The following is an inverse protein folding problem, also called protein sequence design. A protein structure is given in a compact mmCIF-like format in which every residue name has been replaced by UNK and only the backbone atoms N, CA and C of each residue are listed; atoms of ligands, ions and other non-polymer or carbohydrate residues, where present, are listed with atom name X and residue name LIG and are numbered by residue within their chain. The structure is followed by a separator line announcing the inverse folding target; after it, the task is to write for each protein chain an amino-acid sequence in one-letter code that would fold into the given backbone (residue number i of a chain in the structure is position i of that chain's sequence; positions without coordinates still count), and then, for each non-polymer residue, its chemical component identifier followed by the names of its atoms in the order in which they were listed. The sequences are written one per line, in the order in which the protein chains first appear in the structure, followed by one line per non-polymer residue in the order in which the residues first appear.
data_IF_608846399153
#
_entry.id   IF_608846399153
#
_cell.length_a   1.000
_cell.length_b   1.000
_cell.length_c   1.000
_cell.angle_alpha   90.00
_cell.angle_beta   90.00
_cell.angle_gamma   90.00
#
_symmetry.space_group_name_H-M   'P 1'
#
loop_
_entity.id
_entity.type
_entity.pdbx_description
1 polymer ?
#
# COMPACT_ATOMS: atom_id res chain seq x y z
N UNK A 1 -20.56 22.78 0.39
CA UNK A 1 -20.35 22.64 1.65
C UNK A 1 -18.91 22.10 1.74
N UNK A 2 -18.34 23.96 2.20
CA UNK A 2 -17.42 24.18 2.94
C UNK A 2 -15.77 23.66 3.38
N UNK A 3 -15.35 23.18 2.13
CA UNK A 3 -14.33 22.38 2.27
C UNK A 3 -13.12 22.81 2.92
N UNK A 4 -12.83 22.48 3.93
CA UNK A 4 -11.71 22.89 5.35
C UNK A 4 -10.56 23.84 3.82
N UNK A 5 -9.91 24.98 4.13
CA UNK A 5 -9.42 25.88 3.84
C UNK A 5 -8.24 25.25 2.73
N UNK A 6 -9.03 24.80 1.25
CA UNK A 6 -8.87 24.55 0.42
C UNK A 6 -7.34 24.97 -0.21
N UNK A 7 -5.92 24.86 0.06
CA UNK A 7 -5.05 25.02 -0.45
C UNK A 7 -5.01 25.25 -2.01
N UNK A 8 -4.38 26.19 -2.41
CA UNK A 8 -4.83 26.50 -4.42
C UNK A 8 -4.47 25.21 -4.72
N UNK A 9 -3.36 24.45 -4.44
CA UNK A 9 -3.57 22.87 -4.96
C UNK A 9 -4.57 22.20 -4.92
N UNK A 10 -5.34 22.16 -3.86
CA UNK A 10 -6.65 21.60 -4.47
C UNK A 10 -7.20 22.69 -5.42
N UNK A 11 -7.34 23.72 -5.28
CA UNK A 11 -8.20 24.44 -5.97
C UNK A 11 -7.63 24.14 -7.58
N UNK A 12 -6.58 23.80 -8.40
CA UNK A 12 -6.04 23.54 -9.52
C UNK A 12 -6.67 22.06 -10.17
N UNK A 13 -6.67 20.70 -8.79
CA UNK A 13 -6.99 19.79 -8.85
C UNK A 13 -8.41 19.80 -9.30
N UNK A 14 -9.12 20.91 -8.61
CA UNK A 14 -10.57 20.74 -8.92
C UNK A 14 -10.59 21.42 -10.20
N UNK A 15 -10.35 21.76 -10.75
CA UNK A 15 -10.15 22.18 -12.05
C UNK A 15 -9.70 21.87 -13.00
N UNK A 16 -9.24 20.78 -12.96
CA UNK A 16 -8.67 20.02 -13.61
C UNK A 16 -9.68 18.95 -13.31
N UNK A 17 -10.48 18.50 -12.68
CA UNK A 17 -11.42 17.46 -12.66
C UNK A 17 -12.95 18.13 -13.44
N UNK A 18 -12.66 19.34 -13.32
CA UNK A 18 -14.16 19.84 -13.96
C UNK A 18 -13.57 19.64 -15.26
N UNK A 19 -12.43 19.89 -16.19
CA UNK A 19 -12.30 19.78 -17.48
C UNK A 19 -12.43 18.43 -17.64
N UNK A 20 -12.11 17.50 -16.71
CA UNK A 20 -12.12 16.12 -17.38
C UNK A 20 -14.03 15.66 -17.16
N UNK A 21 -14.73 16.37 -16.33
CA UNK A 21 -16.41 16.34 -16.57
C UNK A 21 -16.71 16.88 -18.09
N UNK A 22 -15.94 17.67 -18.10
CA UNK A 22 -16.37 18.42 -19.43
C UNK A 22 -16.07 17.27 -20.44
N UNK A 23 -15.22 16.77 -20.52
CA UNK A 23 -14.88 15.72 -21.51
C UNK A 23 -16.25 14.55 -22.01
N UNK A 24 -15.97 14.44 -20.65
CA UNK A 24 -17.13 13.33 -20.53
C UNK A 24 -18.82 13.87 -21.09
N UNK A 25 -18.83 14.94 -20.56
CA UNK A 25 -20.59 15.48 -21.32
C UNK A 25 -20.28 15.70 -22.74
N UNK A 26 -18.41 16.39 -23.43
CA UNK A 26 -18.37 16.17 -24.81
C UNK A 26 -18.60 15.25 -25.34
N UNK A 27 -17.92 13.98 -24.81
CA UNK A 27 -18.31 12.69 -25.11
C UNK A 27 -19.69 11.90 -25.10
N UNK A 28 -20.97 12.33 -24.53
CA UNK A 28 -21.84 11.90 -24.95
C UNK A 28 -23.00 12.64 -25.85
N UNK A 29 -22.51 14.19 -25.75
CA UNK A 29 -23.45 15.02 -26.92
C UNK A 29 -22.31 14.49 -28.44
N UNK A 30 -21.64 14.25 -28.54
CA UNK A 30 -21.00 13.53 -30.30
C UNK A 30 -21.39 12.38 -30.37
N UNK A 31 -22.30 11.60 -29.30
CA UNK A 31 -22.57 10.07 -29.30
C UNK A 31 -23.78 10.59 -29.20
N UNK A 32 -24.76 11.19 -29.21
CA UNK A 32 -26.07 11.90 -29.14
C UNK A 32 -26.06 12.46 -31.06
N UNK A 33 -25.30 12.70 -30.98
CA UNK A 33 -24.87 13.61 -32.59
C UNK A 33 -24.79 12.64 -33.61
N UNK A 34 -25.07 11.41 -33.58
CA UNK A 34 -24.42 9.85 -33.90
C UNK A 34 -22.74 10.23 -34.39
N UNK A 35 -22.15 10.95 -34.00
CA UNK A 35 -20.43 11.07 -34.95
C UNK A 35 -20.07 9.49 -35.17
N UNK A 36 -19.35 9.41 -36.05
CA UNK A 36 -19.12 7.76 -36.14
C UNK A 36 -17.59 7.75 -37.26
N UNK A 37 -17.25 9.53 -36.84
CA UNK A 37 -15.83 9.65 -37.67
C UNK A 37 -14.57 8.85 -36.48
N UNK A 38 -14.70 8.33 -35.49
CA UNK A 38 -14.05 8.06 -34.77
C UNK A 38 -14.81 7.58 -33.07
N UNK A 39 -14.16 7.03 -32.66
CA UNK A 39 -15.27 6.29 -30.94
C UNK A 39 -14.71 7.63 -30.18
N UNK A 40 -16.53 8.11 -30.32
CA UNK A 40 -16.21 8.87 -29.03
C UNK A 40 -16.20 8.46 -27.58
N UNK A 41 -15.99 6.98 -27.48
CA UNK A 41 -15.86 6.87 -25.91
C UNK A 41 -14.42 6.89 -25.49
N UNK A 42 -13.43 8.03 -26.59
CA UNK A 42 -12.05 8.00 -26.05
C UNK A 42 -12.36 9.25 -26.19
N UNK A 43 -13.23 9.99 -25.84
CA UNK A 43 -13.40 11.26 -24.89
C UNK A 43 -13.50 10.81 -23.43
N UNK A 44 -14.26 9.50 -22.89
CA UNK A 44 -14.43 8.78 -21.91
C UNK A 44 -12.93 8.45 -21.40
N UNK A 45 -12.09 8.10 -21.88
CA UNK A 45 -11.00 7.24 -21.61
C UNK A 45 -9.37 8.42 -21.58
N UNK A 46 -10.00 9.24 -22.32
CA UNK A 46 -9.41 10.35 -21.78
C UNK A 46 -9.34 11.24 -20.78
N UNK A 47 -10.88 11.30 -20.50
CA UNK A 47 -10.83 11.89 -19.24
C UNK A 47 -10.46 10.95 -17.98
N UNK A 48 -10.91 10.00 -18.00
CA UNK A 48 -10.14 9.10 -16.76
C UNK A 48 -8.97 9.13 -16.85
N UNK A 49 -8.05 9.14 -17.71
CA UNK A 49 -6.96 9.49 -17.50
C UNK A 49 -6.08 10.90 -17.13
N UNK A 50 -7.17 12.13 -17.33
CA UNK A 50 -7.00 13.27 -16.61
C UNK A 50 -7.03 13.56 -15.74
N UNK A 51 -8.42 12.98 -14.71
CA UNK A 51 -8.58 12.75 -13.35
C UNK A 51 -7.62 12.03 -12.58
N UNK A 52 -7.10 10.97 -12.98
CA UNK A 52 -5.81 10.55 -12.19
C UNK A 52 -4.84 11.07 -12.21
N UNK A 53 -4.24 11.84 -13.37
CA UNK A 53 -3.48 12.75 -13.47
C UNK A 53 -3.62 13.77 -12.32
N UNK A 54 -4.44 14.50 -12.27
CA UNK A 54 -4.65 15.34 -11.48
C UNK A 54 -4.47 15.20 -10.28
N UNK A 55 -4.84 13.32 -10.20
CA UNK A 55 -4.82 13.45 -8.36
C UNK A 55 -3.21 13.43 -7.97
N UNK A 56 -2.50 12.44 -8.96
CA UNK A 56 -0.77 12.46 -8.77
C UNK A 56 -0.19 13.85 -8.74
N UNK A 57 -0.39 14.72 -9.58
CA UNK A 57 -0.16 16.12 -9.82
C UNK A 57 -0.51 17.07 -8.31
N UNK A 58 -2.07 17.04 -8.04
CA UNK A 58 -1.74 17.31 -6.79
C UNK A 58 -1.23 17.27 -5.27
N UNK A 59 -1.26 15.86 -5.63
CA UNK A 59 -0.58 14.86 -4.24
C UNK A 59 0.80 15.70 -3.82
N UNK A 60 1.70 15.71 -4.94
CA UNK A 60 2.68 16.10 -5.16
C UNK A 60 2.78 18.05 -4.55
N UNK A 61 1.91 18.67 -5.06
CA UNK A 61 2.10 19.96 -4.95
C UNK A 61 1.47 20.10 -3.22
N UNK A 62 0.53 19.47 -2.77
CA UNK A 62 -0.14 19.27 -1.49
C UNK A 62 1.14 19.07 -0.41
N UNK A 63 2.32 17.88 -0.70
CA UNK A 63 3.67 17.60 -0.04
C UNK A 63 4.26 18.41 0.05
N UNK A 64 4.71 19.15 -0.98
CA UNK A 64 5.19 20.42 -1.27
C UNK A 64 5.24 21.34 -0.56
N UNK A 65 3.70 22.15 -0.52
CA UNK A 65 3.17 22.78 0.12
C UNK A 65 3.31 22.97 1.75
N UNK A 66 3.29 21.27 2.31
CA UNK A 66 3.29 21.17 3.91
C UNK A 66 4.43 20.91 4.47
N UNK A 67 5.16 20.78 3.51
CA UNK A 67 6.87 20.04 3.75
C UNK A 67 7.58 21.58 4.10
N UNK A 68 7.10 22.29 3.17
CA UNK A 68 7.81 24.23 3.26
C UNK A 68 7.15 24.32 4.72
N UNK A 69 5.78 24.31 4.70
CA UNK A 69 5.41 24.96 6.42
C UNK A 69 6.07 24.28 7.57
N UNK A 70 6.33 22.92 7.68
CA UNK A 70 7.23 21.97 8.45
C UNK A 70 8.45 22.29 8.72
N UNK A 71 8.70 23.02 6.90
CA UNK A 71 10.09 23.21 7.65
C UNK A 71 10.68 24.34 8.10
N UNK A 72 9.76 25.54 8.06
CA UNK A 72 9.40 27.10 8.98
C UNK A 72 8.89 27.44 9.63
N UNK A 73 8.75 26.03 10.57
CA UNK A 73 8.16 25.79 12.16
C UNK A 73 9.39 25.18 12.69
N UNK A 74 9.56 25.46 13.12
CA UNK A 74 11.04 24.64 14.03
C UNK A 74 10.21 23.82 15.56
N UNK A 75 9.23 24.74 15.38
CA UNK A 75 8.50 24.15 17.18
C UNK A 75 7.43 23.27 16.79
N UNK A 76 7.47 22.92 15.66
CA UNK A 76 6.14 22.37 15.21
C UNK A 76 6.37 20.73 15.49
N UNK A 77 5.63 19.98 16.31
CA UNK A 77 6.07 18.25 16.33
C UNK A 77 5.78 18.17 14.71
N UNK A 78 7.47 17.47 14.49
CA UNK A 78 7.88 17.00 12.45
C UNK A 78 7.28 15.13 13.04
N UNK A 79 6.57 15.09 11.68
CA UNK A 79 6.57 13.78 11.81
C UNK A 79 8.10 13.00 11.58
N UNK A 80 8.51 11.71 11.89
CA UNK A 80 9.76 11.29 11.96
C UNK A 80 10.41 11.10 10.19
N UNK A 81 9.46 10.90 9.31
CA UNK A 81 10.14 10.73 8.37
C UNK A 81 10.48 12.16 7.86
N UNK A 82 10.06 13.05 8.20
CA UNK A 82 10.70 14.58 7.38
C UNK A 82 11.81 14.50 8.68
N UNK A 83 12.18 14.19 9.63
CA UNK A 83 12.87 14.32 9.97
C UNK A 83 14.50 13.61 9.82
N UNK A 84 14.00 12.66 9.40
CA UNK A 84 15.02 11.63 8.74
C UNK A 84 15.40 11.89 7.00
N UNK A 85 14.58 12.94 7.02
CA UNK A 85 14.49 13.31 5.17
C UNK A 85 16.23 14.26 4.89
N UNK A 86 16.52 13.74 3.97
CA UNK A 86 18.12 14.16 3.69
C UNK A 86 18.41 15.54 2.74
N UNK A 87 19.18 16.23 3.67
CA UNK A 87 18.73 17.74 2.64
C UNK A 87 20.31 17.60 2.62
N UNK A 88 20.56 18.42 0.85
CA UNK A 88 22.09 18.28 0.35
C UNK A 88 22.58 19.40 0.90
N UNK A 89 24.10 19.28 1.28
CA UNK A 89 24.57 20.41 2.03
C UNK A 89 24.87 21.91 1.10
N UNK A 90 24.43 21.79 -0.43
CA UNK A 90 24.29 22.67 -1.41
C UNK A 90 22.71 23.51 -0.80
N UNK A 91 22.14 22.60 -0.59
CA UNK A 91 21.08 23.67 -0.47
C UNK A 91 21.05 24.11 0.80
N UNK A 92 21.79 23.76 2.04
CA UNK A 92 21.49 24.29 3.02
C UNK A 92 22.67 25.45 2.93
N UNK A 93 23.90 25.72 2.20
CA UNK A 93 24.42 26.52 1.84
C UNK A 93 23.91 27.96 0.93
N UNK A 94 22.93 27.68 0.37
CA UNK A 94 22.72 28.90 -0.68
C UNK A 94 21.27 29.14 0.39
N UNK A 95 20.71 28.32 1.27
CA UNK A 95 20.02 29.25 2.29
C UNK A 95 20.68 29.85 3.82
N UNK A 96 22.18 29.66 3.57
CA UNK A 96 22.57 30.08 5.12
C UNK A 96 23.22 31.67 4.33
N UNK A 97 23.58 31.50 3.34
CA UNK A 97 24.00 32.22 2.77
C UNK A 97 23.17 33.24 1.59
N UNK A 98 21.89 32.93 2.30
CA UNK A 98 20.86 33.93 1.61
C UNK A 98 20.99 34.12 0.31
N UNK A 99 21.18 33.08 -0.70
CA UNK A 99 21.02 33.01 -2.03
C UNK A 99 19.73 32.29 -2.42
N UNK A 100 19.16 31.99 -1.90
CA UNK A 100 18.01 31.15 -1.89
C UNK A 100 16.90 31.15 -0.92
N UNK A 101 16.11 31.58 -0.80
CA UNK A 101 14.53 31.15 0.28
C UNK A 101 14.93 30.24 0.65
N UNK A 102 14.56 29.94 2.13
CA UNK A 102 14.48 27.92 2.37
C UNK A 102 13.07 27.53 1.76
N UNK A 103 11.97 28.16 1.47
CA UNK A 103 10.90 28.10 0.50
C UNK A 103 11.29 27.50 -0.79
N UNK A 104 12.10 28.32 -1.55
CA UNK A 104 12.48 28.06 -2.77
C UNK A 104 13.40 26.91 -3.07
N UNK A 105 14.48 26.90 -1.74
CA UNK A 105 15.53 25.78 -2.22
C UNK A 105 14.91 24.50 -1.97
N UNK A 106 14.21 24.09 -0.82
CA UNK A 106 13.47 23.12 -0.29
C UNK A 106 12.74 23.13 -1.35
N UNK A 107 11.75 23.95 -1.64
CA UNK A 107 10.84 23.12 -2.97
C UNK A 107 11.35 22.68 -4.24
N UNK A 108 12.66 22.94 -4.84
CA UNK A 108 13.35 22.19 -5.52
C UNK A 108 13.90 21.26 -5.26
N UNK A 109 14.60 21.37 -4.38
CA UNK A 109 14.84 19.88 -4.00
C UNK A 109 13.71 18.67 -3.38
N UNK A 110 12.63 19.42 -2.85
CA UNK A 110 11.48 18.25 -3.16
C UNK A 110 11.21 17.69 -4.37
N UNK A 111 11.08 18.44 -5.41
CA UNK A 111 10.96 18.25 -6.28
C UNK A 111 11.81 17.46 -7.15
N UNK A 112 13.04 17.44 -7.05
CA UNK A 112 14.19 16.58 -7.46
C UNK A 112 13.85 15.29 -6.83
N UNK A 113 13.31 15.36 -5.43
CA UNK A 113 13.81 14.27 -4.80
C UNK A 113 12.68 13.30 -4.75
N UNK A 114 11.39 13.85 -4.92
CA UNK A 114 10.01 13.12 -4.91
C UNK A 114 9.38 12.99 -6.55
N UNK A 115 9.74 14.34 -7.45
CA UNK A 115 9.00 14.36 -8.98
C UNK A 115 8.85 12.82 -9.72
N UNK A 116 9.93 12.25 -9.52
CA UNK A 116 10.37 11.16 -10.77
C UNK A 116 9.38 10.33 -9.93
N UNK A 117 8.64 10.24 -8.89
CA UNK A 117 7.75 9.00 -8.45
C UNK A 117 6.35 9.49 -8.33
N UNK A 118 5.45 8.45 -8.98
CA UNK A 118 4.13 8.95 -9.01
C UNK A 118 3.41 8.68 -8.00
N UNK A 119 2.48 9.33 -7.92
CA UNK A 119 1.88 9.24 -6.44
C UNK A 119 -0.09 9.07 -7.20
N UNK A 120 -0.39 7.85 -7.80
CA UNK A 120 -1.34 7.49 -7.84
C UNK A 120 -1.90 6.14 -7.42
N UNK A 121 -0.85 5.32 -7.08
CA UNK A 121 -1.31 4.68 -6.11
C UNK A 121 -1.63 4.63 -4.57
N UNK A 122 -2.73 3.90 -4.28
CA UNK A 122 -2.73 4.53 -2.75
C UNK A 122 -1.89 4.40 -2.01
N UNK A 123 -0.83 2.55 -1.50
CA UNK A 123 0.76 2.90 -0.98
C UNK A 123 1.07 4.32 -0.90
N UNK A 124 1.22 4.08 -2.62
CA UNK A 124 2.40 5.32 -2.58
C UNK A 124 2.01 6.94 -2.17
N UNK A 125 0.86 6.86 -2.17
CA UNK A 125 0.19 8.85 -1.45
C UNK A 125 0.46 8.38 -0.15
N UNK A 126 0.18 7.05 0.57
CA UNK A 126 0.05 7.11 1.79
C UNK A 126 1.74 7.50 2.32
N UNK A 127 2.65 6.61 2.06
CA UNK A 127 4.07 7.09 2.27
C UNK A 127 4.46 8.02 1.61
N UNK A 128 4.02 8.69 0.45
CA UNK A 128 4.33 10.00 0.66
C UNK A 128 3.92 11.08 1.73
N UNK A 129 2.79 11.15 2.15
CA UNK A 129 2.07 11.89 3.07
C UNK A 129 2.59 11.84 4.65
N UNK A 130 3.44 10.56 4.64
CA UNK A 130 4.38 10.18 6.15
C UNK A 130 5.13 11.70 6.45
N UNK A 131 5.69 12.25 4.60
CA UNK A 131 6.49 12.87 5.12
C UNK A 131 5.70 14.41 6.05
N UNK A 132 4.96 14.13 6.05
CA UNK A 132 4.40 15.85 6.81
C UNK A 132 3.14 15.34 7.44
N UNK A 133 3.06 13.94 7.61
CA UNK A 133 2.07 13.75 8.68
C UNK A 133 2.25 12.47 9.32
N UNK A 134 1.74 12.36 10.74
CA UNK A 134 1.65 10.71 11.16
C UNK A 134 0.23 10.40 11.14
N UNK A 135 -0.23 11.30 10.77
CA UNK A 135 -1.81 9.93 10.61
C UNK A 135 -2.19 9.27 10.27
N UNK A 136 -2.55 8.21 10.77
CA UNK A 136 -3.03 6.85 9.87
C UNK A 136 -3.91 7.20 9.01
N UNK A 137 -3.33 7.40 7.49
CA UNK A 137 -3.96 8.23 6.47
C UNK A 137 -5.32 7.74 5.87
N UNK A 138 -5.39 6.22 5.68
CA UNK A 138 -6.52 5.41 4.85
C UNK A 138 -7.74 5.59 6.10
N UNK A 139 -7.40 5.16 7.44
CA UNK A 139 -8.31 5.07 8.33
C UNK A 139 -8.91 6.62 8.97
N UNK A 140 -8.27 7.68 8.27
CA UNK A 140 -9.12 8.75 8.67
C UNK A 140 -9.86 9.35 7.30
N UNK A 141 -9.21 8.74 6.59
CA UNK A 141 -10.28 8.87 5.36
C UNK A 141 -11.30 8.19 5.25
N UNK A 142 -11.54 7.13 5.65
CA UNK A 142 -12.84 6.30 5.16
C UNK A 142 -13.52 7.23 6.46
N UNK A 143 -12.90 7.19 8.01
CA UNK A 143 -13.89 7.82 8.63
C UNK A 143 -14.63 8.93 8.26
N UNK A 144 -13.76 10.41 8.05
CA UNK A 144 -14.07 11.30 6.75
C UNK A 144 -15.08 10.99 5.78
N UNK A 145 -15.10 10.15 4.69
CA UNK A 145 -16.10 9.68 4.07
C UNK A 145 -17.19 9.40 4.30
N UNK A 146 -17.10 8.78 5.70
CA UNK A 146 -18.11 8.13 6.42
C UNK A 146 -19.35 8.67 6.86
N UNK A 147 -18.33 9.68 7.48
CA UNK A 147 -19.09 10.92 8.63
C UNK A 147 -20.18 11.93 7.62
N UNK A 148 -19.44 11.52 5.92
CA UNK A 148 -20.13 12.84 5.39
C UNK A 148 -21.44 12.25 4.47
N UNK A 149 -21.34 10.62 4.61
CA UNK A 149 -22.60 9.71 4.40
C UNK A 149 -23.40 9.33 5.28
N UNK A 150 -24.54 9.94 5.52
CA UNK A 150 -25.74 10.06 6.92
C UNK A 150 -26.39 8.64 6.59
N UNK A 151 -26.85 7.85 5.16
CA UNK A 151 -27.58 7.57 5.17
C UNK A 151 -27.07 6.02 4.05
N UNK A 152 -25.61 5.82 4.22
CA UNK A 152 -25.24 4.74 2.86
C UNK A 152 -24.35 3.62 3.27
N UNK A 153 -24.27 2.55 2.98
CA UNK A 153 -23.11 1.61 3.17
C UNK A 153 -21.92 2.38 3.86
N UNK A 154 -21.70 1.91 4.90
CA UNK A 154 -20.30 2.77 5.30
C UNK A 154 -18.84 1.84 4.55
N UNK A 155 -18.37 2.52 4.45
CA UNK A 155 -16.92 2.54 3.27
C UNK A 155 -15.82 2.17 4.71
N UNK A 156 -15.27 0.98 4.54
CA UNK A 156 -13.91 0.78 5.20
C UNK A 156 -12.84 1.10 4.48
N UNK A 157 -11.45 1.15 5.53
CA UNK A 157 -10.31 1.60 4.25
C UNK A 157 -10.02 0.75 4.00
N UNK A 158 -9.85 -0.25 3.33
CA UNK A 158 -9.80 -1.34 2.39
C UNK A 158 -10.69 -0.86 1.11
N UNK A 159 -11.51 -0.41 1.78
CA UNK A 159 -12.55 -0.65 0.58
C UNK A 159 -12.19 0.70 -0.49
N UNK A 160 -11.73 1.64 0.40
CA UNK A 160 -11.32 2.62 -0.16
C UNK A 160 -10.09 2.73 -0.78
N UNK A 161 -9.40 1.73 -0.11
CA UNK A 161 -7.78 1.53 -1.08
C UNK A 161 -8.28 0.62 -2.23
N UNK A 162 -8.93 -0.03 -1.90
CA UNK A 162 -9.38 -1.38 -3.26
C UNK A 162 -10.21 -0.67 -4.26
N UNK A 163 -10.55 0.28 -4.15
CA UNK A 163 -11.82 1.12 -4.89
C UNK A 163 -10.50 2.11 -5.92
N UNK A 164 -10.03 2.82 -5.04
CA UNK A 164 -8.61 4.03 -5.74
C UNK A 164 -7.94 2.63 -6.33
N UNK A 165 -7.10 2.11 -6.16
CA UNK A 165 -6.44 1.34 -7.10
C UNK A 165 -6.91 0.69 -8.23
N UNK A 166 -8.24 0.18 -8.03
CA UNK A 166 -9.05 0.29 -9.73
C UNK A 166 -9.22 1.60 -9.97
N UNK A 167 -9.16 2.27 -9.85
CA UNK A 167 -9.03 3.05 -10.93
C UNK A 167 -7.69 3.32 -11.20
N UNK A 168 -7.00 3.33 -10.64
CA UNK A 168 -5.50 3.41 -11.37
C UNK A 168 -5.15 2.12 -12.24
N UNK A 169 -5.75 1.33 -11.62
CA UNK A 169 -5.21 0.12 -12.89
C UNK A 169 -6.06 -0.01 -14.29
N UNK A 170 -7.27 0.57 -14.02
CA UNK A 170 -8.31 1.16 -15.02
C UNK A 170 -6.76 1.67 -16.32
N UNK A 171 -6.88 3.12 -15.50
CA UNK A 171 -6.05 3.95 -16.21
C UNK A 171 -4.93 3.57 -16.81
N UNK A 172 -4.19 2.49 -16.17
CA UNK A 172 -2.94 2.29 -16.73
C UNK A 172 -3.56 1.30 -18.21
N UNK A 173 -4.58 0.88 -17.54
CA UNK A 173 -4.95 -0.48 -18.90
C UNK A 173 -5.14 0.45 -20.03
N UNK A 174 -5.91 2.22 -20.07
CA UNK A 174 -6.28 2.64 -20.74
C UNK A 174 -4.59 3.50 -21.46
N UNK A 175 -3.96 4.08 -20.92
CA UNK A 175 -2.95 4.53 -21.58
C UNK A 175 -1.54 3.69 -21.67
N UNK A 176 -1.42 2.50 -21.42
CA UNK A 176 -0.36 1.61 -21.48
C UNK A 176 -0.83 0.33 -22.02
N UNK A 177 -1.38 -0.13 -22.03
CA UNK A 177 -1.88 -1.62 -22.75
C UNK A 177 -2.82 -1.08 -23.75
N UNK A 178 -2.96 0.14 -24.28
CA UNK A 178 -4.50 0.05 -25.33
C UNK A 178 -5.56 -0.19 -24.97
N UNK A 179 -6.01 -0.44 -23.74
CA UNK A 179 -7.27 -0.99 -23.19
C UNK A 179 -7.49 -1.97 -23.71
N UNK A 180 -6.56 -2.95 -24.24
CA UNK A 180 -7.80 -4.24 -24.73
C UNK A 180 -8.07 -4.78 -23.89
N UNK A 181 -9.07 -5.59 -24.33
CA UNK A 181 -10.05 -6.37 -23.78
C UNK A 181 -9.53 -7.83 -23.86
N UNK A 182 -9.82 -8.79 -22.48
CA UNK A 182 -9.19 -9.82 -22.91
C UNK A 182 -9.86 -11.02 -23.48
N UNK A 183 -10.87 -10.52 -23.14
CA UNK A 183 -12.18 -11.81 -23.83
C UNK A 183 -12.27 -11.21 -24.86
N UNK A 184 -11.73 -10.11 -25.95
CA UNK A 184 -12.24 -9.93 -26.90
C UNK A 184 -11.49 -9.50 -27.84
N UNK A 185 -10.46 -10.73 -28.42
CA UNK A 185 -9.06 -10.13 -29.28
C UNK A 185 -8.98 -8.80 -30.34
N UNK A 186 -8.89 -7.54 -29.97
CA UNK A 186 -8.22 -7.04 -31.36
C UNK A 186 -9.44 -5.52 -31.00
N UNK A 187 -10.68 -5.93 -29.83
CA UNK A 187 -11.36 -4.35 -29.33
C UNK A 187 -10.96 -4.27 -28.04
N UNK A 188 -11.32 -2.82 -27.98
CA UNK A 188 -10.59 -2.46 -26.42
C UNK A 188 -12.08 -2.55 -25.62
N UNK A 189 -11.60 -2.28 -24.36
CA UNK A 189 -12.76 -2.35 -22.82
C UNK A 189 -13.80 -1.55 -22.84
N UNK A 190 -14.85 -1.70 -22.88
CA UNK A 190 -15.77 -1.47 -22.95
C UNK A 190 -16.15 0.04 -21.47
N UNK A 191 -16.18 1.14 -22.33
CA UNK A 191 -16.54 2.07 -21.32
C UNK A 191 -17.82 3.08 -21.33
N UNK A 192 -18.11 3.33 -20.05
CA UNK A 192 -19.57 4.30 -20.12
C UNK A 192 -18.86 6.00 -19.72
N UNK A 193 -20.39 6.72 -20.05
CA UNK A 193 -19.56 8.10 -18.85
C UNK A 193 -20.21 8.03 -17.73
N UNK A 194 -21.44 6.72 -17.82
CA UNK A 194 -21.58 6.60 -16.03
C UNK A 194 -20.33 6.10 -15.04
N UNK A 195 -19.60 5.02 -15.75
CA UNK A 195 -18.47 4.78 -14.77
C UNK A 195 -17.31 5.95 -14.64
N UNK A 196 -17.22 6.76 -15.51
CA UNK A 196 -15.77 7.66 -15.63
C UNK A 196 -15.95 8.69 -14.78
N UNK A 197 -17.51 8.98 -14.78
CA UNK A 197 -18.57 10.15 -13.97
C UNK A 197 -17.73 9.41 -12.63
N UNK A 198 -18.22 8.25 -12.12
CA UNK A 198 -18.01 7.77 -10.63
C UNK A 198 -16.53 8.10 -10.05
N UNK A 199 -15.70 7.38 -11.20
CA UNK A 199 -14.31 7.99 -11.06
C UNK A 199 -13.75 8.98 -10.68
N UNK A 200 -14.43 10.25 -11.52
CA UNK A 200 -14.25 11.74 -11.05
C UNK A 200 -14.47 11.90 -9.60
N UNK A 201 -15.57 11.85 -9.56
CA UNK A 201 -15.76 11.79 -8.63
C UNK A 201 -15.68 11.03 -6.86
N UNK A 202 -15.34 10.46 -7.44
CA UNK A 202 -14.76 9.41 -6.08
C UNK A 202 -13.14 10.01 -5.88
N UNK A 203 -12.46 10.35 -6.66
CA UNK A 203 -11.06 10.74 -6.93
C UNK A 203 -11.15 11.87 -6.14
N UNK A 204 -12.34 12.57 -6.37
CA UNK A 204 -12.43 14.26 -5.64
C UNK A 204 -12.94 14.01 -4.53
N UNK A 205 -13.88 12.88 -3.64
CA UNK A 205 -13.77 12.89 -2.50
C UNK A 205 -12.86 12.76 -1.69
N UNK A 206 -11.88 11.19 -2.31
CA UNK A 206 -10.97 10.57 -1.78
C UNK A 206 -9.87 12.20 -1.61
N UNK A 207 -9.35 12.69 -2.28
CA UNK A 207 -8.84 13.93 -2.17
C UNK A 207 -9.39 14.84 -1.29
N UNK A 208 -10.27 15.08 -1.12
CA UNK A 208 -11.55 16.10 -0.05
C UNK A 208 -10.94 15.57 1.37
N UNK A 209 -11.22 14.20 1.12
CA UNK A 209 -10.88 13.68 3.18
C UNK A 209 -9.89 13.61 3.04
N UNK A 210 -8.82 13.30 2.01
CA UNK A 210 -7.12 13.67 2.82
C UNK A 210 -6.92 14.69 3.06
N UNK A 211 -7.27 15.62 2.88
CA UNK A 211 -7.58 17.02 3.34
C UNK A 211 -8.00 17.52 5.00
N UNK A 212 -8.68 16.99 4.59
CA UNK A 212 -9.59 17.16 6.23
C UNK A 212 -8.81 16.40 7.41
N UNK A 213 -8.29 15.15 6.73
CA UNK A 213 -7.58 13.93 7.65
C UNK A 213 -6.56 14.46 8.01
N UNK A 214 -5.85 15.00 7.11
CA UNK A 214 -4.14 16.05 7.27
C UNK A 214 -4.45 17.08 8.55
N UNK A 215 -5.72 17.70 8.23
CA UNK A 215 -5.95 19.19 9.25
C UNK A 215 -6.45 18.70 10.28
N UNK A 216 -7.07 17.76 10.46
CA UNK A 216 -7.49 17.34 11.70
C UNK A 216 -6.68 17.33 12.98
N UNK A 217 -7.03 17.96 14.27
CA UNK A 217 -6.09 17.70 15.18
C UNK A 217 -5.82 16.00 15.64
N UNK A 218 -4.38 15.72 16.10
CA UNK A 218 -4.10 14.75 16.30
C UNK A 218 -5.35 13.96 16.96
N UNK A 219 -6.02 13.75 17.18
CA UNK A 219 -7.14 13.82 17.82
C UNK A 219 -7.22 11.65 18.73
N UNK A 220 -5.67 11.92 20.35
CA UNK A 220 -5.85 11.10 21.48
C UNK A 220 -6.85 9.88 20.97
N UNK A 221 -6.28 9.14 20.55
CA UNK A 221 -6.71 7.50 21.26
C UNK A 221 -7.88 7.54 21.71
N UNK A 222 -9.02 7.79 21.49
CA UNK A 222 -10.43 7.28 21.88
C UNK A 222 -10.25 5.77 22.33
N UNK A 223 -10.84 5.19 23.18
CA UNK A 223 -10.74 3.92 23.74
C UNK A 223 -11.23 3.37 23.16
N UNK A 224 -11.15 2.17 21.98
CA UNK A 224 -11.30 1.07 22.21
C UNK A 224 -12.86 0.54 22.39
N UNK A 225 -13.92 1.31 21.72
CA UNK A 225 -14.92 0.30 21.56
C UNK A 225 -15.98 0.28 20.64
N UNK A 226 -15.67 0.30 19.44
CA UNK A 226 -16.31 -0.61 17.97
C UNK A 226 -16.30 -0.17 17.18
N UNK A 227 -14.29 -0.33 16.50
CA UNK A 227 -14.34 -0.52 14.79
C UNK A 227 -12.85 -1.47 14.72
N UNK A 228 -12.95 -2.49 14.19
CA UNK A 228 -12.42 -3.31 13.84
C UNK A 228 -10.95 -3.26 13.14
N UNK A 229 -9.74 -3.55 13.96
CA UNK A 229 -8.49 -2.71 12.93
C UNK A 229 -7.75 -3.79 11.74
N UNK A 230 -7.72 -2.91 9.90
CA UNK A 230 -6.69 -3.19 9.13
C UNK A 230 -5.46 -3.99 9.77
N UNK A 231 -5.02 -5.13 9.08
CA UNK A 231 -3.95 -6.34 9.67
C UNK A 231 -2.65 -5.87 8.67
N UNK A 232 -2.24 -4.86 9.27
CA UNK A 232 -0.64 -4.79 8.72
C UNK A 232 0.41 -3.50 9.61
N UNK A 233 0.11 -3.71 10.85
CA UNK A 233 1.29 -3.98 11.64
C UNK A 233 1.22 -3.18 13.04
N UNK A 234 0.61 -4.11 14.07
CA UNK A 234 0.75 -3.92 15.23
C UNK A 234 1.93 -4.75 16.11
N UNK A 235 3.41 -4.57 16.07
CA UNK A 235 3.76 -5.30 16.72
C UNK A 235 3.12 -5.58 18.08
N UNK A 236 2.06 -6.10 18.62
CA UNK A 236 0.98 -7.08 18.96
C UNK A 236 2.00 -7.56 20.12
N UNK A 237 2.37 -6.71 21.16
CA UNK A 237 2.89 -7.93 22.59
C UNK A 237 1.74 -8.66 22.71
N UNK A 238 2.25 -10.03 22.14
CA UNK A 238 1.53 -10.95 22.13
C UNK A 238 0.96 -11.63 24.06
N UNK A 239 -0.28 -10.84 23.78
CA UNK A 239 -1.38 -11.17 24.58
C UNK A 239 -1.48 -13.17 24.49
N UNK A 240 -0.61 -13.88 25.25
CA UNK A 240 -0.61 -15.39 25.37
C UNK A 240 -2.15 -15.67 24.97
N UNK A 241 -2.60 -16.09 23.69
CA UNK A 241 -3.59 -16.58 23.23
C UNK A 241 -3.92 -18.18 23.98
N UNK A 242 -5.13 -18.58 24.28
CA UNK A 242 -5.68 -19.98 24.43
C UNK A 242 -5.67 -21.15 23.48
N UNK A 243 -5.03 -21.69 24.08
CA UNK A 243 -4.26 -23.28 23.17
C UNK A 243 -5.59 -23.53 22.25
N UNK A 244 -7.52 -23.30 22.14
CA UNK A 244 -8.67 -23.40 22.17
C UNK A 244 -8.63 -22.40 20.50
N UNK A 245 -8.53 -20.77 21.10
CA UNK A 245 -8.33 -20.11 19.94
C UNK A 245 -7.40 -20.31 18.84
N UNK A 246 -6.19 -20.86 19.41
CA UNK A 246 -5.53 -20.69 17.98
C UNK A 246 -5.79 -22.26 16.97
N UNK A 247 -6.69 -23.07 17.69
CA UNK A 247 -6.86 -24.25 16.75
C UNK A 247 -8.06 -23.66 16.13
N UNK A 248 -8.69 -23.14 16.87
CA UNK A 248 -10.05 -22.91 15.92
C UNK A 248 -9.63 -21.46 14.65
N UNK A 249 -8.60 -21.38 14.74
CA UNK A 249 -7.86 -20.20 13.66
C UNK A 249 -7.49 -21.58 12.29
N UNK A 250 -6.76 -21.64 13.53
CA UNK A 250 -6.04 -22.76 12.26
C UNK A 250 -7.24 -23.53 11.59
N UNK A 251 -7.92 -24.07 12.04
CA UNK A 251 -8.83 -24.91 11.38
C UNK A 251 -9.56 -23.79 9.79
N UNK A 252 -9.71 -22.78 10.57
CA UNK A 252 -10.30 -21.71 9.53
C UNK A 252 -9.64 -21.34 8.33
N UNK A 253 -7.97 -21.25 8.81
CA UNK A 253 -7.38 -20.99 7.64
C UNK A 253 -7.17 -21.95 7.01
N UNK A 254 -7.10 -23.48 7.45
CA UNK A 254 -6.72 -24.64 6.49
C UNK A 254 -8.31 -24.88 5.49
N UNK A 255 -9.00 -24.84 5.86
CA UNK A 255 -10.66 -24.57 5.26
C UNK A 255 -10.16 -23.35 4.14
N UNK A 256 -9.72 -22.63 4.46
CA UNK A 256 -9.78 -21.43 3.06
C UNK A 256 -8.40 -21.59 2.33
N UNK A 257 -7.49 -22.22 2.86
CA UNK A 257 -6.68 -22.36 2.25
C UNK A 257 -6.42 -24.00 1.04
N UNK A 258 -7.96 -25.15 1.75
CA UNK A 258 -8.00 -26.08 1.24
C UNK A 258 -9.05 -25.61 -0.31
N UNK A 259 -9.92 -24.90 -0.14
CA UNK A 259 -10.78 -24.34 -1.34
C UNK A 259 -9.91 -23.47 -2.02
N UNK A 260 -8.29 -22.47 -2.21
CA UNK A 260 -8.26 -21.80 -3.09
C UNK A 260 -6.68 -22.77 -3.91
N UNK A 261 -6.47 -23.41 -3.17
CA UNK A 261 -5.08 -23.87 -3.40
C UNK A 261 -5.07 -25.50 -3.30
N UNK A 262 -6.02 -26.18 -2.59
CA UNK A 262 -5.94 -27.50 -3.16
C UNK A 262 -5.62 -28.21 -1.74
N UNK A 263 -5.62 -30.07 -2.07
CA UNK A 263 -5.37 -30.50 -0.70
C UNK A 263 -4.19 -30.57 -0.51
N UNK A 264 -3.06 -30.61 -1.48
CA UNK A 264 -1.63 -30.78 -1.47
C UNK A 264 -1.49 -29.92 -0.55
N UNK A 265 -1.45 -28.46 -1.16
CA UNK A 265 -1.10 -27.50 -0.57
C UNK A 265 -1.33 -27.37 0.58
N UNK A 266 -2.49 -27.59 1.24
CA UNK A 266 -2.69 -27.60 2.63
C UNK A 266 -2.52 -28.89 3.62
N UNK A 267 -1.57 -29.84 2.97
CA UNK A 267 -0.96 -30.92 3.62
C UNK A 267 0.26 -30.09 3.89
N UNK A 268 1.13 -29.86 2.96
CA UNK A 268 2.30 -29.48 2.54
C UNK A 268 2.49 -28.02 4.23
N UNK A 269 1.39 -27.30 4.11
CA UNK A 269 1.84 -26.35 5.25
C UNK A 269 0.98 -27.03 6.51
N UNK A 270 0.07 -27.90 6.87
CA UNK A 270 -0.19 -28.24 7.86
C UNK A 270 1.43 -28.55 8.44
N UNK A 271 2.10 -29.59 7.58
CA UNK A 271 3.29 -30.61 8.02
C UNK A 271 4.02 -29.42 8.19
N UNK A 272 4.32 -28.44 7.91
CA UNK A 272 4.95 -27.19 8.40
C UNK A 272 5.00 -26.85 9.59
N UNK A 273 3.69 -26.38 9.66
CA UNK A 273 3.47 -25.64 10.96
C UNK A 273 3.54 -26.98 12.47
N UNK A 274 3.30 -28.62 11.81
CA UNK A 274 3.28 -29.17 12.52
C UNK A 274 4.75 -29.35 13.63
N UNK A 275 5.45 -29.21 12.26
CA UNK A 275 7.16 -28.99 12.49
C UNK A 275 7.29 -28.15 13.34
N UNK A 276 7.08 -27.11 12.82
CA UNK A 276 7.48 -25.58 13.73
C UNK A 276 7.14 -26.06 15.27
N UNK A 277 5.78 -26.36 15.32
CA UNK A 277 4.91 -26.76 16.70
C UNK A 277 5.97 -27.63 17.36
N UNK A 278 6.52 -28.55 16.75
CA UNK A 278 6.98 -29.91 17.56
C UNK A 278 8.27 -28.92 18.13
N UNK A 279 8.80 -28.23 17.50
CA UNK A 279 10.59 -27.84 18.07
C UNK A 279 10.13 -26.29 19.04
N UNK A 280 9.01 -26.06 19.68
CA UNK A 280 8.55 -25.08 20.28
C UNK A 280 8.24 -23.51 19.30
N UNK A 281 8.41 -23.79 18.51
CA UNK A 281 7.94 -22.69 17.51
C UNK A 281 6.72 -22.62 17.93
N UNK A 282 6.78 -20.89 17.86
CA UNK A 282 5.33 -20.15 18.13
C UNK A 282 4.47 -20.02 16.03
N UNK A 283 3.16 -19.83 16.40
CA UNK A 283 2.84 -19.17 15.04
C UNK A 283 1.50 -18.19 15.69
N UNK A 284 1.70 -17.75 14.45
CA UNK A 284 0.75 -16.35 14.32
C UNK A 284 -0.34 -16.05 13.21
N UNK A 285 -1.68 -15.93 13.68
CA UNK A 285 -2.47 -15.86 12.26
C UNK A 285 -2.96 -14.50 12.24
N UNK A 286 -2.88 -14.22 10.86
CA UNK A 286 -3.48 -12.80 10.62
C UNK A 286 -4.96 -12.73 11.07
N UNK A 287 -5.71 -11.46 11.08
CA UNK A 287 -7.28 -11.40 11.76
C UNK A 287 -8.02 -11.12 10.46
N UNK A 288 -7.55 -11.10 9.00
CA UNK A 288 -8.60 -10.48 8.31
C UNK A 288 -8.58 -11.47 7.14
N UNK A 289 -7.01 -11.77 6.75
CA UNK A 289 -6.63 -12.32 5.53
C UNK A 289 -6.32 -13.97 5.25
N UNK A 290 -6.74 -14.97 5.96
CA UNK A 290 -6.42 -16.13 5.81
C UNK A 290 -5.20 -16.47 5.61
N UNK A 291 -4.35 -15.82 6.16
CA UNK A 291 -3.09 -15.78 6.87
C UNK A 291 -2.23 -16.43 8.09
N UNK A 292 -1.25 -16.94 7.63
CA UNK A 292 -0.85 -18.09 9.27
C UNK A 292 1.02 -17.99 9.05
N UNK A 293 1.56 -17.53 10.20
CA UNK A 293 2.82 -17.18 9.88
C UNK A 293 3.78 -18.24 11.02
N UNK A 294 5.18 -18.79 10.85
CA UNK A 294 5.64 -19.29 11.93
C UNK A 294 6.69 -17.93 12.33
N UNK A 295 6.62 -18.06 13.94
CA UNK A 295 7.20 -16.96 14.64
C UNK A 295 8.52 -16.93 15.53
N UNK A 296 9.25 -15.89 15.64
CA UNK A 296 10.69 -16.31 16.65
C UNK A 296 10.87 -14.48 17.15
N UNK A 297 10.80 -14.57 17.95
CA UNK A 297 10.49 -13.50 19.39
C UNK A 297 12.32 -13.32 19.68
N UNK A 298 12.85 -12.34 19.69
CA UNK A 298 13.67 -11.13 19.64
C UNK A 298 13.50 -9.73 20.01
N UNK A 299 14.36 -9.90 21.67
CA UNK A 299 13.87 -8.51 21.68
C UNK A 299 13.08 -7.57 21.91
N UNK A 300 11.40 -8.61 22.27
CA UNK A 300 10.32 -7.90 22.44
C UNK A 300 9.56 -8.04 21.03
N UNK A 301 10.47 -8.66 19.85
CA UNK A 301 9.80 -8.00 18.38
C UNK A 301 9.72 -9.48 17.55
N UNK A 302 8.30 -9.73 17.41
CA UNK A 302 8.01 -11.10 16.48
C UNK A 302 8.94 -10.86 15.19
N UNK A 303 9.59 -11.76 14.66
CA UNK A 303 10.22 -11.82 13.34
C UNK A 303 9.41 -13.13 12.40
N UNK A 304 9.18 -13.25 11.48
CA UNK A 304 8.57 -14.24 10.68
C UNK A 304 9.36 -13.85 9.32
N UNK A 305 9.87 -15.60 9.16
CA UNK A 305 10.68 -15.69 7.55
C UNK A 305 9.00 -15.84 6.43
N UNK A 306 8.48 -16.47 6.91
CA UNK A 306 7.64 -16.30 5.47
C UNK A 306 6.29 -16.27 6.20
N UNK A 307 5.46 -15.77 5.37
CA UNK A 307 3.68 -15.43 5.79
C UNK A 307 3.00 -16.32 4.55
N UNK A 308 2.27 -17.23 5.21
CA UNK A 308 1.39 -17.96 4.02
C UNK A 308 -0.27 -17.40 4.09
N UNK A 309 -0.45 -16.94 2.99
CA UNK A 309 -1.52 -17.00 2.54
C UNK A 309 -1.84 -18.16 1.76
N UNK A 310 -3.17 -17.62 1.74
CA UNK A 310 -3.80 -18.61 0.94
C UNK A 310 -3.92 -19.29 -0.50
N UNK A 311 -2.74 -18.41 -0.80
CA UNK A 311 -2.48 -18.51 -2.95
C UNK A 311 -0.91 -18.56 -2.70
N UNK A 312 -0.15 -17.35 -1.98
CA UNK A 312 0.68 -17.21 -1.93
C UNK A 312 1.91 -17.61 -0.80
N UNK A 313 2.86 -17.50 -0.74
CA UNK A 313 3.93 -17.69 0.38
C UNK A 313 5.11 -16.52 0.51
N UNK A 314 4.58 -15.39 1.06
CA UNK A 314 5.53 -14.48 0.66
C UNK A 314 6.59 -14.27 2.00
N UNK A 315 7.90 -13.34 1.11
CA UNK A 315 8.96 -13.52 2.11
C UNK A 315 9.16 -11.53 2.68
N UNK A 316 8.69 -11.36 3.58
CA UNK A 316 8.25 -9.74 3.96
C UNK A 316 10.27 -9.81 4.35
N UNK A 317 10.84 -9.37 2.85
CA UNK A 317 12.27 -8.87 3.33
C UNK A 317 11.79 -7.27 4.11
N UNK A 318 10.84 -6.91 3.38
CA UNK A 318 10.48 -5.43 4.20
C UNK A 318 10.07 -5.39 5.64
N UNK A 319 10.11 -6.09 6.19
CA UNK A 319 9.49 -5.95 7.89
C UNK A 319 10.82 -6.49 8.76
N UNK A 320 11.82 -6.93 7.47
CA UNK A 320 12.98 -7.63 8.33
C UNK A 320 14.30 -6.53 8.32
N UNK A 321 13.84 -5.37 7.57
CA UNK A 321 14.51 -4.52 7.23
C UNK A 321 14.84 -3.76 8.56
N UNK A 322 14.59 -4.22 9.22
CA UNK A 322 14.38 -2.90 10.60
C UNK A 322 14.11 -3.73 12.00
N UNK A 323 15.27 -5.10 11.23
CA UNK A 323 14.67 -6.17 12.65
C UNK A 323 15.83 -6.77 12.56
N UNK A 324 16.42 -6.45 13.93
CA UNK A 324 17.85 -7.80 13.87
C UNK A 324 17.64 -9.01 14.31
N UNK A 325 18.32 -9.82 13.38
CA UNK A 325 19.59 -9.39 12.71
C UNK A 325 19.42 -9.00 11.03
N UNK A 326 18.26 -9.02 10.95
CA UNK A 326 18.48 -9.13 9.31
C UNK A 326 18.35 -7.30 8.53
N UNK A 327 18.23 -6.83 10.14
CA UNK A 327 18.49 -5.00 9.87
C UNK A 327 19.56 -4.87 8.68
N UNK A 328 20.08 -5.84 8.58
CA UNK A 328 22.01 -5.80 7.87
C UNK A 328 21.38 -6.71 6.60
N UNK A 329 21.82 -5.72 5.59
CA UNK A 329 21.49 -6.17 3.89
C UNK A 329 21.86 -7.94 3.47
N UNK A 330 23.62 -7.95 4.49
CA UNK A 330 23.84 -8.92 4.00
C UNK A 330 23.12 -10.38 4.34
N UNK A 331 22.61 -10.20 5.31
CA UNK A 331 21.73 -11.42 6.26
C UNK A 331 20.28 -11.63 5.12
N UNK A 332 19.90 -10.98 4.56
CA UNK A 332 18.64 -10.81 3.85
C UNK A 332 19.08 -11.20 2.30
N UNK A 333 20.38 -10.75 2.15
CA UNK A 333 20.63 -11.31 0.94
C UNK A 333 20.94 -12.84 0.78
N UNK A 334 21.58 -13.29 1.92
CA UNK A 334 21.51 -15.07 2.73
C UNK A 334 20.40 -15.40 2.35
N UNK A 335 19.00 -15.34 3.04
CA UNK A 335 18.15 -15.41 3.24
C UNK A 335 17.49 -15.77 1.78
N UNK A 336 18.18 -14.67 1.08
CA UNK A 336 16.89 -14.44 -0.31
C UNK A 336 18.22 -15.78 -1.27
N UNK A 337 19.34 -16.07 -0.99
CA UNK A 337 19.74 -16.86 -1.79
C UNK A 337 19.10 -18.53 -1.50
N UNK A 338 19.73 -18.80 -0.04
CA UNK A 338 18.54 -20.07 0.64
C UNK A 338 17.49 -20.41 -0.27
N UNK A 339 16.53 -19.08 0.07
CA UNK A 339 15.19 -19.74 -0.51
C UNK A 339 15.57 -19.67 -2.64
N UNK A 340 16.10 -19.53 -2.58
CA UNK A 340 16.31 -19.46 -4.46
C UNK A 340 16.65 -20.85 -4.15
N UNK A 341 17.80 -21.55 -3.63
CA UNK A 341 17.82 -22.76 -4.10
C UNK A 341 16.92 -23.73 -4.53
N UNK A 342 15.12 -23.42 -3.93
CA UNK A 342 14.32 -23.83 -4.22
C UNK A 342 13.51 -24.11 -5.29
N UNK A 343 13.31 -25.20 -6.11
CA UNK A 343 13.42 -25.48 -7.46
C UNK A 343 12.00 -24.41 -7.74
N UNK A 344 11.77 -23.41 -8.94
CA UNK A 344 10.74 -22.50 -8.84
C UNK A 344 10.76 -21.29 -8.42
N UNK A 345 11.63 -21.05 -7.18
CA UNK A 345 11.25 -19.96 -6.34
C UNK A 345 12.90 -18.98 -6.88
N UNK A 346 12.36 -17.62 -7.42
CA UNK A 346 13.37 -16.82 -7.95
C UNK A 346 12.96 -15.37 -7.57
N UNK A 347 13.94 -15.27 -6.43
CA UNK A 347 13.76 -13.69 -5.79
C UNK A 347 14.83 -12.88 -6.38
N UNK A 348 14.24 -12.18 -6.75
CA UNK A 348 15.37 -10.96 -7.12
C UNK A 348 15.91 -10.14 -6.44
N UNK A 349 17.06 -9.75 -6.73
CA UNK A 349 18.34 -9.40 -5.68
C UNK A 349 17.44 -7.54 -5.38
N UNK A 350 16.61 -6.84 -6.19
CA UNK A 350 16.12 -5.52 -5.59
C UNK A 350 14.80 -6.04 -5.09
N UNK A 351 14.84 -7.17 -4.68
CA UNK A 351 13.11 -7.18 -3.78
C UNK A 351 13.51 -7.35 -2.25
N UNK A 352 14.86 -7.09 -1.99
CA UNK A 352 15.51 -7.12 -0.14
C UNK A 352 14.83 -5.90 0.35
N UNK A 353 13.92 -5.54 -0.16
CA UNK A 353 13.60 -4.52 0.98
C UNK A 353 11.94 -4.89 0.68
N UNK A 354 11.65 -5.28 -0.24
CA UNK A 354 10.01 -5.40 -0.28
C UNK A 354 9.50 -6.58 0.06
N UNK A 355 8.20 -7.51 -0.49
CA UNK A 355 7.05 -8.47 -0.09
C UNK A 355 7.33 -9.22 -1.25
N UNK A 356 8.62 -10.02 -1.84
CA UNK A 356 8.26 -10.92 -2.57
C UNK A 356 7.44 -12.17 -2.39
N UNK A 357 6.59 -13.06 -3.61
CA UNK A 357 6.52 -14.11 -3.19
C UNK A 357 6.11 -15.02 -3.53
N UNK A 358 6.02 -16.14 -3.53
CA UNK A 358 5.65 -17.00 -4.88
C UNK A 358 4.38 -18.25 -4.37
N UNK A 359 4.16 -18.85 -5.57
CA UNK A 359 2.68 -19.77 -5.09
C UNK A 359 3.37 -20.17 -4.39
N UNK A 360 2.07 -20.83 -3.34
CA UNK A 360 1.96 -21.86 -1.90
C UNK A 360 1.98 -22.97 -2.23
N UNK A 361 1.38 -23.42 -3.58
CA UNK A 361 1.03 -24.77 -4.14
C UNK A 361 2.80 -25.47 -4.33
N UNK A 362 3.35 -24.54 -4.65
CA UNK A 362 4.91 -24.93 -4.25
C UNK A 362 5.65 -26.10 -3.49
N UNK A 363 4.78 -25.40 -2.24
CA UNK A 363 5.33 -26.35 -1.38
C UNK A 363 5.09 -28.18 -0.76
N UNK A 364 4.08 -28.39 -2.13
CA UNK A 364 3.81 -30.02 -1.73
C UNK A 364 4.74 -30.36 -2.89
N UNK A 365 6.06 -29.73 -3.49
CA UNK A 365 7.07 -30.31 -4.07
C UNK A 365 7.96 -30.32 -2.73
N UNK A 366 8.48 -31.89 -2.76
CA UNK A 366 9.56 -31.95 -1.50
C UNK A 366 11.00 -31.78 -1.47
N UNK A 367 11.26 -30.89 -2.57
CA UNK A 367 12.54 -30.38 -2.85
C UNK A 367 12.39 -29.14 -2.31
N UNK A 368 11.26 -28.40 -2.48
CA UNK A 368 10.85 -26.77 -2.24
C UNK A 368 10.63 -26.79 -0.82
N UNK A 369 9.71 -27.90 -0.36
CA UNK A 369 9.75 -27.82 1.01
C UNK A 369 11.03 -27.99 2.27
N UNK A 370 11.83 -29.04 2.03
CA UNK A 370 13.05 -29.26 2.12
C UNK A 370 14.09 -27.92 2.62
N UNK A 371 14.07 -26.90 1.24
CA UNK A 371 14.56 -25.77 1.39
C UNK A 371 14.02 -24.75 2.09
N UNK A 372 12.60 -25.04 2.19
CA UNK A 372 12.14 -23.90 2.82
C UNK A 372 12.54 -24.26 4.61
N UNK A 373 11.88 -25.77 4.77
CA UNK A 373 12.36 -25.92 6.51
C UNK A 373 13.83 -25.73 7.39
N UNK A 374 14.70 -25.92 6.16
CA UNK A 374 16.05 -25.99 6.21
C UNK A 374 16.70 -24.53 6.23
N UNK A 375 15.73 -23.49 6.08
CA UNK A 375 16.04 -22.07 5.79
C UNK A 375 15.38 -21.51 7.14
N UNK A 376 13.94 -22.29 7.14
CA UNK A 376 13.76 -21.50 8.60
C UNK A 376 14.49 -22.08 9.93
N UNK A 377 15.05 -22.99 10.10
CA UNK A 377 16.02 -23.62 11.30
C UNK A 377 17.17 -22.65 10.92
N UNK A 378 17.76 -22.06 9.92
CA UNK A 378 19.20 -21.08 9.51
C UNK A 378 18.53 -19.74 10.34
N UNK A 379 17.11 -19.19 9.74
CA UNK A 379 16.53 -18.04 9.80
C UNK A 379 16.41 -18.20 11.62
N UNK A 380 16.17 -19.23 11.97
CA UNK A 380 15.67 -19.36 13.51
C UNK A 380 17.15 -19.21 14.42
N UNK A 381 18.10 -20.17 13.82
CA UNK A 381 19.30 -19.77 14.43
C UNK A 381 20.11 -18.46 14.74
N UNK A 382 20.24 -18.11 13.51
CA UNK A 382 20.55 -16.79 13.02
C UNK A 382 19.93 -15.52 14.02
N UNK A 383 18.53 -15.62 14.20
CA UNK A 383 17.72 -14.82 15.50
C UNK A 383 18.54 -14.87 16.74
N UNK A 384 18.55 -16.07 16.96
CA UNK A 384 18.64 -16.48 18.45
C UNK A 384 20.29 -16.31 18.61
N UNK A 385 21.27 -15.49 17.73
CA UNK A 385 22.72 -15.80 17.65
C UNK A 385 22.73 -14.00 18.52
N UNK A 386 23.40 -14.07 19.20
CA UNK A 386 23.88 -12.69 19.95
C UNK A 386 24.90 -12.05 19.15
N UNK A 387 24.55 -11.74 17.73
CA UNK A 387 25.49 -11.01 16.94
C UNK A 387 25.32 -9.86 17.11
#
# INVERSE_FOLDING_TARGET
MAHPASTPAFGDFQQNLAYARQMVEGGRHLSNLGVRSFDTDDLYRAAWVQAVAALDHWVHEEIYHRAVVLAQSPDSGKPPRFRDFEIPMGLMEDVTSRRKTLDAAFRAHLRTSLGWRSFQNPDKIREAFALVSDVPLWNEVARVLNAERADGPRTTRQAVVEELAAIVRRRNKISHEADRDPDRPGRRSAISAEEIRHAIEYVEAVAAAILVALDGPPETQVPESESQPDPQEQDAEAVAQTPGELDHQMERYLQQLRATSGEDAAAAVVRLLDWWRARGGEMHFGRSEGSCAPIVRRDGRTLNMVRFYTKTVEIPFGALKSRRPFDKPAFREDLRQRLNEAPGVDIAPDKLELYPSFPITRLADQAVYDVIVTTMIWFADRVADPA
#
